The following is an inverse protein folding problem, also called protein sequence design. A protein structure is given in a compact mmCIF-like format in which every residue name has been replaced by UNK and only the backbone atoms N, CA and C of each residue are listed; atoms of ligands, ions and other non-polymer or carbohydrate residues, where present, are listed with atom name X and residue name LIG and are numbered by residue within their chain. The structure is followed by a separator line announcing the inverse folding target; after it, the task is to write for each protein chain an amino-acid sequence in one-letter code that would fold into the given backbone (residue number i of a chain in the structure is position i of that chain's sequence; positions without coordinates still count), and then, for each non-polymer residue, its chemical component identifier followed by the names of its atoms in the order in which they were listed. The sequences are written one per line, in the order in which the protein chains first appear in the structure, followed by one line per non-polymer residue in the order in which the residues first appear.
data_IF_984782382719
#
_entry.id   IF_984782382719
#
_cell.length_a   1.000
_cell.length_b   1.000
_cell.length_c   1.000
_cell.angle_alpha   90.00
_cell.angle_beta   90.00
_cell.angle_gamma   90.00
#
_symmetry.space_group_name_H-M   'P 1'
#
loop_
_entity.id
_entity.type
_entity.pdbx_description
1 polymer ?
#
# COMPACT_ATOMS: atom_id res chain seq x y z
N UNK A 1 -8.27 -32.12 -20.95
CA UNK A 1 -7.20 -30.66 -21.81
C UNK A 1 -7.92 -29.51 -20.79
N UNK A 2 -9.21 -29.60 -20.74
CA UNK A 2 -10.09 -28.05 -20.14
C UNK A 2 -9.36 -27.66 -18.72
N UNK A 3 -8.74 -28.65 -17.98
CA UNK A 3 -8.71 -28.12 -16.54
C UNK A 3 -7.48 -27.50 -16.24
N UNK A 4 -5.68 -27.80 -17.52
CA UNK A 4 -5.08 -26.84 -16.85
C UNK A 4 -5.07 -25.70 -17.29
N UNK A 5 -5.67 -25.19 -18.32
CA UNK A 5 -6.16 -24.00 -18.94
C UNK A 5 -6.46 -23.17 -17.49
N UNK A 6 -7.95 -23.79 -17.17
CA UNK A 6 -8.63 -22.90 -16.34
C UNK A 6 -7.79 -22.45 -14.89
N UNK A 7 -7.20 -23.54 -14.85
CA UNK A 7 -6.12 -23.23 -13.21
C UNK A 7 -5.09 -22.53 -13.37
N UNK A 8 -4.58 -22.68 -14.54
CA UNK A 8 -3.23 -21.41 -15.24
C UNK A 8 -3.79 -20.10 -14.93
N UNK A 9 -5.29 -19.63 -15.62
CA UNK A 9 -5.91 -18.65 -15.84
C UNK A 9 -6.44 -17.74 -14.17
N UNK A 10 -7.03 -18.95 -13.77
CA UNK A 10 -7.19 -18.35 -12.24
C UNK A 10 -5.87 -18.43 -11.54
N UNK A 11 -5.22 -18.41 -11.56
CA UNK A 11 -3.35 -18.36 -11.03
C UNK A 11 -3.36 -17.01 -11.28
N UNK A 12 -3.30 -16.44 -12.80
CA UNK A 12 -2.67 -15.69 -13.52
C UNK A 12 -3.76 -14.31 -12.90
N UNK A 13 -5.02 -14.69 -12.51
CA UNK A 13 -6.00 -13.31 -12.18
C UNK A 13 -5.23 -13.00 -10.56
N UNK A 14 -5.33 -13.90 -10.06
CA UNK A 14 -5.05 -13.62 -8.14
C UNK A 14 -3.86 -13.22 -8.04
N UNK A 15 -2.40 -13.78 -9.11
CA UNK A 15 -1.43 -12.85 -8.87
C UNK A 15 -1.23 -11.40 -9.46
N UNK A 16 -2.15 -10.85 -10.40
CA UNK A 16 -3.09 -9.52 -10.81
C UNK A 16 -3.36 -8.96 -9.48
N UNK A 17 -4.31 -9.54 -8.85
CA UNK A 17 -5.32 -8.75 -7.85
C UNK A 17 -4.38 -8.60 -7.04
N UNK A 18 -3.29 -9.39 -6.59
CA UNK A 18 -2.26 -9.32 -5.72
C UNK A 18 -1.39 -8.07 -5.73
N UNK A 19 -1.09 -8.41 -7.03
CA UNK A 19 -0.06 -7.17 -7.32
C UNK A 19 -1.09 -5.53 -6.90
N UNK A 20 -1.83 -5.63 -7.72
CA UNK A 20 -2.94 -4.21 -7.61
C UNK A 20 -2.84 -4.07 -6.39
N UNK A 21 -3.50 -4.89 -5.24
CA UNK A 21 -3.13 -4.43 -3.64
C UNK A 21 -2.46 -3.74 -3.64
N UNK A 22 -1.45 -4.81 -4.05
CA UNK A 22 -0.11 -4.12 -2.92
C UNK A 22 0.42 -2.85 -3.96
N UNK A 23 -0.06 -2.82 -5.20
CA UNK A 23 0.25 -0.88 -5.19
C UNK A 23 -0.71 -0.06 -4.81
N UNK A 24 -1.82 -0.81 -4.39
CA UNK A 24 -2.59 0.33 -3.87
C UNK A 24 -2.26 0.72 -2.85
N UNK A 25 -1.24 -0.06 -1.56
CA UNK A 25 -1.45 -0.14 -0.55
C UNK A 25 -0.07 0.57 -0.55
N UNK A 26 1.15 0.81 -1.63
CA UNK A 26 1.96 1.61 -1.37
C UNK A 26 1.69 2.69 -1.92
N UNK A 27 0.55 3.37 -2.24
CA UNK A 27 0.75 4.54 -3.21
C UNK A 27 0.02 5.20 -1.96
N UNK A 28 -0.97 4.54 -1.04
CA UNK A 28 -1.31 5.25 -0.11
C UNK A 28 -0.31 5.42 1.19
N UNK A 29 0.74 4.54 1.21
CA UNK A 29 1.85 4.61 2.09
C UNK A 29 3.05 6.07 1.66
N UNK A 30 3.27 5.61 0.51
CA UNK A 30 4.21 6.74 0.00
C UNK A 30 3.12 8.23 0.19
N UNK A 31 2.14 8.11 -0.01
CA UNK A 31 1.69 9.96 -0.24
C UNK A 31 1.10 10.41 1.80
N UNK A 32 1.30 9.35 2.77
CA UNK A 32 1.41 9.76 3.83
C UNK A 32 2.33 9.78 4.00
N UNK A 33 3.75 9.44 4.48
CA UNK A 33 4.86 9.69 4.00
C UNK A 33 5.43 11.04 3.37
N UNK A 34 4.99 11.24 2.42
CA UNK A 34 5.09 12.80 1.59
C UNK A 34 4.48 13.78 2.73
N UNK A 35 3.37 13.68 2.87
CA UNK A 35 2.57 14.52 3.68
C UNK A 35 3.04 14.97 5.08
N UNK A 36 3.80 14.01 5.64
CA UNK A 36 4.44 14.12 7.23
C UNK A 36 6.04 14.50 6.95
N UNK A 37 6.27 14.21 5.75
CA UNK A 37 7.77 14.98 5.74
C UNK A 37 7.37 16.16 5.53
N UNK A 38 6.36 16.61 4.67
CA UNK A 38 6.32 17.58 4.71
C UNK A 38 5.80 19.01 5.42
N UNK A 39 4.95 18.29 6.33
CA UNK A 39 4.72 18.42 7.62
C UNK A 39 5.70 19.13 8.48
N UNK A 40 6.92 18.19 9.18
CA UNK A 40 7.74 18.20 9.58
C UNK A 40 8.70 19.10 9.20
N UNK A 41 8.84 19.72 7.17
CA UNK A 41 9.68 20.52 6.80
C UNK A 41 8.92 21.70 7.07
N UNK A 42 8.15 22.12 7.54
CA UNK A 42 7.36 23.49 7.00
C UNK A 42 6.69 23.59 5.79
N UNK A 43 6.57 22.67 4.70
CA UNK A 43 6.41 22.86 3.12
C UNK A 43 4.85 23.45 2.95
N UNK A 44 4.70 24.47 3.12
CA UNK A 44 2.99 24.71 3.82
C UNK A 44 2.58 24.51 1.75
N UNK A 45 3.85 25.04 0.98
CA UNK A 45 2.99 25.27 0.23
C UNK A 45 2.75 23.54 -0.89
N UNK A 46 3.61 22.51 -0.40
CA UNK A 46 3.30 21.35 -1.06
C UNK A 46 2.45 20.54 -0.03
N UNK A 47 1.77 20.73 1.05
CA UNK A 47 0.73 20.34 1.71
C UNK A 47 -0.82 21.07 0.94
N UNK A 48 -0.63 22.59 1.10
CA UNK A 48 -1.51 22.73 -0.07
C UNK A 48 -1.85 22.19 -1.37
N UNK A 49 -1.13 21.72 -2.26
CA UNK A 49 -0.87 20.94 -3.76
C UNK A 49 -1.70 19.77 -2.95
N UNK A 50 -0.96 18.99 -1.88
CA UNK A 50 -1.32 17.47 -1.68
C UNK A 50 -2.99 17.67 -1.23
N UNK A 51 -3.32 18.99 -0.53
CA UNK A 51 -4.85 18.88 0.10
C UNK A 51 -5.79 18.96 -1.13
N UNK A 52 -4.88 19.62 -1.88
CA UNK A 52 -5.83 20.38 -3.08
C UNK A 52 -6.55 19.12 -3.74
N UNK A 53 -5.26 18.38 -4.59
CA UNK A 53 -5.65 17.27 -5.32
C UNK A 53 -6.36 15.92 -4.28
N UNK A 54 -5.68 15.78 -3.11
CA UNK A 54 -5.76 14.49 -2.20
C UNK A 54 -6.25 15.16 -0.77
N UNK A 55 -7.58 15.31 -1.11
CA UNK A 55 -8.39 15.91 0.36
C UNK A 55 -8.40 14.75 1.31
N UNK A 56 -8.39 15.20 2.65
CA UNK A 56 -8.85 13.98 3.81
C UNK A 56 -9.95 13.16 3.24
N UNK A 57 -10.87 13.32 3.08
CA UNK A 57 -11.89 12.16 2.44
C UNK A 57 -11.35 11.13 1.72
N UNK A 58 -10.85 11.38 0.69
CA UNK A 58 -10.19 10.87 -0.65
C UNK A 58 -9.21 10.13 -0.03
N UNK A 59 -8.16 10.87 0.93
CA UNK A 59 -7.24 9.33 1.50
C UNK A 59 -7.68 8.82 2.28
N UNK A 60 -8.78 8.70 3.21
CA UNK A 60 -9.20 8.22 4.20
C UNK A 60 -10.11 6.85 3.01
N UNK A 61 -10.93 7.31 1.75
CA UNK A 61 -11.23 6.13 0.79
C UNK A 61 -9.99 5.32 0.01
N UNK A 62 -9.32 5.99 -0.30
CA UNK A 62 -8.00 5.52 -0.79
C UNK A 62 -7.06 4.36 -0.01
N UNK A 63 -7.62 5.11 1.48
CA UNK A 63 -6.72 3.99 2.89
C UNK A 63 -7.63 2.67 2.49
N UNK A 64 -9.17 2.96 3.09
CA UNK A 64 -9.96 1.26 2.73
C UNK A 64 -9.82 1.29 1.85
N UNK A 65 -9.78 1.75 0.29
CA UNK A 65 -9.83 0.60 -0.67
C UNK A 65 -8.80 -0.46 -0.78
N UNK A 66 -7.12 0.06 -0.39
CA UNK A 66 -6.22 -0.03 -0.64
C UNK A 66 -5.78 -1.90 0.57
N UNK A 67 -6.59 -1.08 2.32
CA UNK A 67 -6.98 -2.47 2.65
C UNK A 67 -7.52 -3.30 2.96
N UNK A 68 -9.00 -2.94 2.04
CA UNK A 68 -9.81 -4.23 1.66
C UNK A 68 -9.07 -4.76 0.96
N UNK A 69 -8.45 -4.37 -0.32
CA UNK A 69 -7.87 -5.06 -1.32
C UNK A 69 -6.56 -5.97 -1.15
N UNK A 70 -5.89 -5.79 -0.03
CA UNK A 70 -4.79 -5.72 0.48
C UNK A 70 -5.66 -7.44 1.77
N UNK A 71 -6.41 -7.20 2.30
CA UNK A 71 -6.70 -8.28 2.92
C UNK A 71 -7.36 -9.42 1.94
N UNK A 72 -7.67 -8.73 1.08
CA UNK A 72 -8.88 -9.92 0.02
C UNK A 72 -7.82 -10.79 -0.71
N UNK A 73 -6.47 -10.54 -0.85
CA UNK A 73 -5.62 -10.81 -2.13
C UNK A 73 -3.89 -10.89 -1.68
N UNK A 74 -3.68 -9.88 -0.44
CA UNK A 74 -2.46 -10.20 0.05
C UNK A 74 -1.90 -11.33 0.69
N UNK A 75 -0.69 -11.63 1.24
CA UNK A 75 -0.45 -12.39 1.93
C UNK A 75 -0.60 -12.14 3.46
N UNK A 76 0.00 -12.93 4.07
CA UNK A 76 -0.50 -13.16 5.61
C UNK A 76 0.65 -11.46 6.41
N UNK A 77 1.86 -12.14 5.84
CA UNK A 77 2.87 -10.92 5.89
C UNK A 77 2.44 -9.58 5.56
N UNK A 78 1.81 -9.47 4.67
CA UNK A 78 1.24 -8.33 3.44
C UNK A 78 0.16 -7.98 4.83
N UNK A 79 -0.51 -8.50 5.27
CA UNK A 79 -1.57 -7.62 5.95
C UNK A 79 -0.85 -7.39 7.58
N UNK A 80 -0.07 -7.56 8.06
CA UNK A 80 0.79 -7.95 9.29
C UNK A 80 1.83 -6.36 8.68
N UNK A 81 1.90 -5.89 7.21
CA UNK A 81 2.66 -5.20 7.54
C UNK A 81 1.60 -3.64 7.17
N UNK A 82 0.12 -4.02 6.83
CA UNK A 82 -1.08 -3.05 6.89
C UNK A 82 -1.12 -2.53 8.84
N UNK A 83 -1.52 -3.48 9.06
CA UNK A 83 -1.20 -3.57 11.20
C UNK A 83 -0.11 -2.54 11.27
N UNK A 84 1.10 -2.65 11.39
CA UNK A 84 2.43 -2.40 11.58
C UNK A 84 2.71 -0.66 10.57
N UNK A 85 1.70 -0.48 9.39
CA UNK A 85 1.73 0.73 9.00
C UNK A 85 0.80 1.61 9.72
N UNK A 86 -0.48 0.81 9.73
CA UNK A 86 -1.67 1.69 10.56
C UNK A 86 -0.90 2.27 12.21
N UNK A 87 -0.49 1.57 12.91
CA UNK A 87 -0.09 1.89 14.16
C UNK A 87 0.94 3.47 13.84
N UNK A 88 2.20 2.90 13.07
CA UNK A 88 2.91 4.06 12.56
C UNK A 88 2.22 5.59 11.94
N UNK A 89 1.48 5.84 11.71
CA UNK A 89 0.53 6.37 10.73
C UNK A 89 -0.15 7.11 11.80
N UNK A 90 -0.87 6.21 12.68
CA UNK A 90 -1.79 7.00 13.82
C UNK A 90 -0.92 7.69 15.15
N UNK A 91 0.95 7.02 15.00
CA UNK A 91 2.17 8.02 16.02
C UNK A 91 2.66 9.00 15.29
N UNK A 92 2.27 9.04 14.03
CA UNK A 92 3.25 10.00 13.04
C UNK A 92 4.53 9.60 12.76
N UNK A 93 5.02 8.35 12.99
CA UNK A 93 5.81 8.08 13.36
C UNK A 93 7.07 7.55 11.61
N UNK A 94 7.04 8.70 10.97
CA UNK A 94 7.63 8.82 10.09
C UNK A 94 8.63 7.85 9.48
N UNK A 95 9.62 7.71 10.26
CA UNK A 95 10.76 7.02 10.10
C UNK A 95 10.42 5.48 10.47
N UNK A 96 9.37 5.11 11.12
CA UNK A 96 8.86 3.48 11.01
C UNK A 96 8.27 3.45 9.58
N UNK A 97 7.35 4.53 9.52
CA UNK A 97 6.83 4.06 7.91
C UNK A 97 7.80 4.22 7.32
N UNK A 98 8.65 4.74 7.02
CA UNK A 98 10.00 4.82 5.67
C UNK A 98 10.59 3.32 5.97
N UNK A 99 10.35 2.62 6.85
CA UNK A 99 11.26 1.53 6.98
C UNK A 99 10.78 0.16 6.76
N UNK A 100 9.14 0.69 7.21
CA UNK A 100 7.77 -0.28 6.61
C UNK A 100 7.79 -0.13 5.22
N UNK A 101 7.63 0.72 4.77
CA UNK A 101 7.98 1.08 3.45
C UNK A 101 8.63 0.61 2.78
N UNK A 102 10.19 0.56 3.08
CA UNK A 102 11.02 -0.09 2.31
C UNK A 102 11.02 -1.47 2.33
N UNK A 103 10.56 -2.27 3.34
CA UNK A 103 10.49 -3.67 3.62
C UNK A 103 8.88 -4.38 3.08
N UNK A 104 8.21 -3.69 3.33
CA UNK A 104 7.23 -4.15 2.15
C UNK A 104 7.07 -3.72 0.71
N UNK A 105 7.87 -2.86 -0.26
CA UNK A 105 8.82 -3.24 -1.36
C UNK A 105 9.14 -4.74 -1.41
N UNK A 106 10.38 -5.00 -0.82
CA UNK A 106 11.11 -5.90 -0.40
C UNK A 106 10.13 -7.20 -0.58
N UNK A 107 9.44 -7.39 0.12
CA UNK A 107 8.46 -8.39 0.35
C UNK A 107 7.38 -8.34 -0.89
N UNK A 108 7.19 -7.19 -1.62
CA UNK A 108 6.27 -7.24 -2.96
C UNK A 108 7.37 -8.17 -3.97
N UNK A 109 8.84 -7.19 -4.06
CA UNK A 109 9.74 -8.29 -4.75
C UNK A 109 9.61 -9.71 -4.58
N UNK A 110 9.66 -9.80 -3.87
CA UNK A 110 9.78 -11.84 -3.37
C UNK A 110 9.07 -12.42 -3.89
N UNK A 111 7.64 -11.79 -3.78
CA UNK A 111 6.56 -12.72 -3.31
C UNK A 111 5.90 -12.36 -5.26
N UNK A 112 6.19 -11.35 -5.55
CA UNK A 112 5.86 -11.24 -7.48
C UNK A 112 6.94 -11.80 -8.15
N UNK A 113 8.11 -12.11 -7.40
CA UNK A 113 9.29 -13.05 -8.45
C UNK A 113 9.48 -14.39 -8.58
N UNK A 114 8.68 -14.98 -7.25
CA UNK A 114 8.87 -16.58 -6.72
C UNK A 114 7.54 -17.30 -7.80
N UNK A 115 7.13 -16.64 -9.13
CA UNK A 115 6.15 -17.44 -9.43
C UNK A 115 6.94 -17.27 -11.11
#
# INVERSE_FOLDING_TARGET
MVDQAQVVERRSSLLRERRDAYFAVMRAVELEIRRLRYEREGENAKLDQINQYWTKSKRVEMNMEALIALHAFGSEEARRFAEAWRLAAGSEDLAAMQDLARQFRQQMASELQET
#
